data_IF_994339000832
#
_entry.id   IF_994339000832
#
_cell.length_a   1.000
_cell.length_b   1.000
_cell.length_c   1.000
_cell.angle_alpha   90.00
_cell.angle_beta   90.00
_cell.angle_gamma   90.00
#
_symmetry.space_group_name_H-M   'P 1'
#
loop_
_entity.id
_entity.type
_entity.pdbx_description
1 polymer ?
#
# COMPACT_ATOMS: atom_id res chain seq x y z
N UNK A 1 7.01 -5.67 -30.46
CA UNK A 1 5.89 -5.74 -30.58
C UNK A 1 5.00 -7.51 -29.40
N UNK A 2 4.39 -6.77 -28.52
CA UNK A 2 3.70 -7.23 -27.20
C UNK A 2 2.95 -6.31 -26.04
N UNK A 3 2.23 -5.36 -26.79
CA UNK A 3 1.71 -4.61 -26.22
C UNK A 3 0.23 -5.21 -25.88
N UNK A 4 -0.26 -5.15 -27.00
CA UNK A 4 -1.86 -5.03 -27.10
C UNK A 4 -2.20 -6.65 -26.87
N UNK A 5 -2.14 -7.26 -26.25
CA UNK A 5 -2.08 -8.89 -25.41
C UNK A 5 -2.44 -8.56 -24.30
N UNK A 6 -2.06 -7.74 -23.57
CA UNK A 6 -2.26 -7.35 -21.92
C UNK A 6 -3.56 -6.79 -22.11
N UNK A 7 -3.55 -5.77 -22.90
CA UNK A 7 -4.86 -5.10 -22.64
C UNK A 7 -6.55 -5.63 -23.21
N UNK A 8 -6.25 -6.30 -24.32
CA UNK A 8 -7.21 -7.47 -24.78
C UNK A 8 -7.62 -8.55 -23.46
N UNK A 9 -6.91 -9.12 -22.95
CA UNK A 9 -6.93 -10.27 -21.43
C UNK A 9 -7.53 -9.37 -20.39
N UNK A 10 -6.99 -8.48 -20.32
CA UNK A 10 -7.57 -7.35 -19.19
C UNK A 10 -9.04 -7.50 -19.20
N UNK A 11 -9.19 -6.88 -20.64
CA UNK A 11 -10.49 -6.55 -20.92
C UNK A 11 -11.59 -7.98 -21.03
N UNK A 12 -11.35 -8.92 -21.48
CA UNK A 12 -11.83 -10.05 -21.38
C UNK A 12 -11.95 -10.25 -19.75
N UNK A 13 -11.27 -10.66 -18.63
CA UNK A 13 -11.31 -10.63 -17.68
C UNK A 13 -12.70 -9.44 -16.68
N UNK A 14 -12.13 -8.42 -17.04
CA UNK A 14 -13.02 -7.33 -16.65
C UNK A 14 -14.36 -7.95 -17.08
N UNK A 15 -15.03 -8.46 -18.56
CA UNK A 15 -15.83 -8.40 -18.98
C UNK A 15 -16.09 -10.15 -18.06
N UNK A 16 -15.57 -10.82 -18.15
CA UNK A 16 -16.11 -12.18 -17.16
C UNK A 16 -16.40 -11.99 -16.04
N UNK A 17 -15.58 -10.93 -15.69
CA UNK A 17 -15.92 -10.52 -14.14
C UNK A 17 -17.27 -9.93 -13.54
N UNK A 18 -17.45 -8.80 -14.90
CA UNK A 18 -18.95 -8.29 -14.66
C UNK A 18 -20.13 -8.83 -14.97
N UNK A 19 -19.97 -10.10 -16.07
CA UNK A 19 -20.91 -11.51 -15.92
C UNK A 19 -21.90 -11.76 -14.73
N UNK A 20 -19.60 -12.11 -14.19
CA UNK A 20 -20.02 -13.22 -12.71
C UNK A 20 -20.84 -12.41 -11.70
N UNK A 21 -20.68 -11.02 -11.67
CA UNK A 21 -21.71 -10.03 -10.81
C UNK A 21 -22.71 -9.91 -11.23
N UNK A 22 -23.38 -9.69 -12.17
CA UNK A 22 -24.91 -9.37 -12.98
C UNK A 22 -25.17 -10.70 -12.35
N UNK A 23 -24.49 -12.03 -13.21
CA UNK A 23 -25.24 -13.36 -12.77
C UNK A 23 -25.73 -13.53 -11.04
N UNK A 24 -24.78 -13.00 -10.34
CA UNK A 24 -24.64 -13.40 -8.99
C UNK A 24 -26.07 -12.50 -8.09
N UNK A 25 -26.23 -11.21 -9.45
CA UNK A 25 -27.42 -10.94 -9.27
C UNK A 25 -28.41 -10.85 -9.17
N UNK A 26 -28.66 -11.60 -9.91
CA UNK A 26 -30.16 -12.14 -11.24
C UNK A 26 -30.05 -10.96 -11.67
N UNK A 27 -29.19 -10.41 -12.39
CA UNK A 27 -29.52 -9.64 -13.24
C UNK A 27 -29.29 -10.04 -14.81
N UNK A 28 -30.10 -10.28 -15.49
CA UNK A 28 -29.78 -10.66 -16.99
C UNK A 28 -29.49 -9.98 -18.11
N UNK A 29 -28.59 -8.84 -17.44
CA UNK A 29 -27.89 -7.75 -18.30
C UNK A 29 -26.31 -7.27 -17.34
N UNK A 30 -25.52 -7.08 -18.06
CA UNK A 30 -24.19 -6.25 -17.46
C UNK A 30 -24.28 -5.32 -17.80
N UNK A 31 -24.05 -4.12 -15.99
CA UNK A 31 -24.51 -2.98 -16.55
C UNK A 31 -23.22 -2.43 -15.62
N UNK A 32 -23.27 -1.40 -15.65
CA UNK A 32 -21.79 -0.12 -15.42
C UNK A 32 -21.75 -0.23 -13.99
N UNK A 33 -22.95 -0.49 -13.45
CA UNK A 33 -22.19 -1.36 -12.04
C UNK A 33 -21.69 -2.63 -11.73
N UNK A 34 -21.94 -3.25 -12.70
CA UNK A 34 -21.22 -4.75 -12.35
C UNK A 34 -19.60 -4.38 -12.80
N UNK A 35 -20.00 -3.65 -14.14
CA UNK A 35 -17.99 -3.35 -14.47
C UNK A 35 -17.08 -2.58 -13.45
N UNK A 36 -17.54 -1.68 -12.84
CA UNK A 36 -17.17 -0.84 -12.02
C UNK A 36 -16.51 -1.72 -11.02
N UNK A 37 -17.49 -2.67 -10.18
CA UNK A 37 -17.44 -3.61 -9.35
C UNK A 37 -16.03 -4.53 -9.60
N UNK A 38 -16.55 -5.41 -10.91
CA UNK A 38 -15.19 -6.13 -11.54
C UNK A 38 -14.25 -5.24 -11.42
N UNK A 39 -14.47 -4.17 -12.04
CA UNK A 39 -12.79 -3.47 -12.16
C UNK A 39 -11.95 -3.69 -10.52
N UNK A 40 -12.53 -3.21 -9.38
CA UNK A 40 -12.29 -2.88 -7.89
C UNK A 40 -11.93 -3.95 -7.67
N UNK A 41 -12.45 -5.29 -8.01
CA UNK A 41 -12.29 -6.47 -7.40
C UNK A 41 -11.22 -7.08 -8.44
N UNK A 42 -10.58 -6.78 -9.43
CA UNK A 42 -9.98 -7.09 -9.69
C UNK A 42 -8.61 -6.55 -9.47
N UNK A 43 -8.84 -5.45 -9.29
CA UNK A 43 -7.89 -4.15 -8.75
C UNK A 43 -7.07 -4.59 -7.64
N UNK A 44 -7.89 -5.02 -6.32
CA UNK A 44 -7.42 -5.96 -5.42
C UNK A 44 -6.99 -7.21 -5.77
N UNK A 45 -7.39 -8.03 -6.57
CA UNK A 45 -6.97 -9.62 -6.71
C UNK A 45 -5.10 -9.36 -7.48
N UNK A 46 -5.49 -8.23 -7.97
CA UNK A 46 -4.32 -8.28 -8.70
C UNK A 46 -2.61 -7.31 -7.77
N UNK A 47 -3.37 -6.73 -6.69
CA UNK A 47 -2.51 -6.10 -6.12
C UNK A 47 -2.28 -7.21 -4.72
N UNK A 48 -3.20 -7.96 -4.26
CA UNK A 48 -2.92 -9.05 -3.51
C UNK A 48 -2.15 -10.45 -4.22
N UNK A 49 -2.11 -10.81 -4.87
CA UNK A 49 -1.12 -11.29 -5.84
C UNK A 49 0.46 -10.97 -5.81
N UNK A 50 0.58 -9.22 -6.16
CA UNK A 50 1.59 -9.06 -6.45
C UNK A 50 2.31 -8.72 -4.54
N UNK A 51 1.26 -8.38 -3.86
CA UNK A 51 1.91 -8.28 -2.03
C UNK A 51 2.48 -9.50 -2.08
N UNK A 52 1.77 -10.62 -1.66
CA UNK A 52 1.89 -12.49 -1.64
C UNK A 52 3.46 -12.43 -2.13
N UNK A 53 3.62 -11.92 -3.43
CA UNK A 53 5.09 -12.16 -4.43
C UNK A 53 6.44 -11.28 -3.73
N UNK A 54 6.17 -10.16 -3.00
CA UNK A 54 7.02 -9.33 -2.38
C UNK A 54 8.36 -9.68 -1.68
N UNK A 55 9.55 -9.43 -2.16
CA UNK A 55 10.74 -9.89 -1.49
C UNK A 55 10.34 -9.02 0.90
N UNK A 56 11.00 -10.16 1.61
CA UNK A 56 10.14 -9.82 3.16
C UNK A 56 10.51 -8.15 2.96
N UNK A 57 12.19 -7.62 2.58
CA UNK A 57 12.07 -6.17 2.65
C UNK A 57 10.98 -5.16 2.39
N UNK A 58 10.69 -6.11 1.19
CA UNK A 58 9.93 -4.76 0.27
C UNK A 58 8.11 -5.33 0.96
N UNK A 59 8.03 -6.07 1.65
CA UNK A 59 6.87 -6.52 3.00
C UNK A 59 6.96 -5.39 4.02
N UNK A 60 7.74 -5.65 4.53
CA UNK A 60 7.97 -4.80 5.37
C UNK A 60 7.78 -3.18 5.49
N UNK A 61 8.96 -2.73 4.28
CA UNK A 61 8.50 -1.22 3.55
C UNK A 61 6.95 -0.67 3.25
N UNK A 62 6.72 -2.19 2.98
CA UNK A 62 4.33 -1.77 2.97
C UNK A 62 3.85 -1.65 3.98
N UNK A 63 4.29 -2.48 4.88
CA UNK A 63 3.34 -2.80 6.62
C UNK A 63 3.61 -1.60 6.61
N UNK A 64 5.11 -0.94 6.74
CA UNK A 64 5.55 0.59 7.73
C UNK A 64 4.79 1.66 7.35
N UNK A 65 4.41 1.65 6.17
CA UNK A 65 3.62 2.53 4.84
C UNK A 65 2.00 2.43 5.83
N UNK A 66 1.67 1.34 5.27
CA UNK A 66 0.01 0.94 5.77
C UNK A 66 -0.21 1.21 7.48
N UNK A 67 0.61 0.76 8.10
CA UNK A 67 0.74 1.41 9.73
C UNK A 67 0.53 2.70 9.75
N UNK A 68 1.30 3.66 8.92
CA UNK A 68 1.43 4.98 9.11
C UNK A 68 -0.25 5.53 8.56
N UNK A 69 -0.36 5.02 7.57
CA UNK A 69 -2.14 5.20 6.87
C UNK A 69 -2.85 4.89 7.47
N UNK A 70 -2.92 3.67 8.49
CA UNK A 70 -4.21 2.81 9.23
C UNK A 70 -4.20 3.45 10.97
N UNK A 71 -2.91 3.65 11.14
CA UNK A 71 -3.28 4.17 13.10
C UNK A 71 -2.55 5.40 13.21
N UNK A 72 -3.00 6.30 12.02
CA UNK A 72 -2.76 7.68 12.51
C UNK A 72 -4.18 8.29 12.81
N UNK A 73 -4.39 8.60 14.50
CA UNK A 73 -5.72 9.35 14.85
C UNK A 73 -6.03 10.34 14.18
N UNK A 74 -5.40 10.85 12.84
CA UNK A 74 -5.78 11.98 12.32
C UNK A 74 -5.89 11.73 11.09
N UNK A 75 -6.53 12.13 9.87
CA UNK A 75 -6.70 12.01 8.23
C UNK A 75 -5.23 12.57 7.34
N UNK A 76 -4.55 11.57 7.12
CA UNK A 76 -3.64 11.94 6.26
C UNK A 76 -3.70 12.27 5.23
N UNK A 77 -3.56 13.38 4.14
CA UNK A 77 -3.25 13.54 2.52
C UNK A 77 -2.27 12.90 2.25
N UNK A 78 -1.12 12.30 3.17
CA UNK A 78 -0.03 11.49 2.03
C UNK A 78 0.66 11.44 3.46
N UNK A 79 1.42 10.21 3.42
CA UNK A 79 2.40 10.02 4.30
C UNK A 79 4.10 10.23 3.91
N UNK A 80 4.48 10.87 5.38
CA UNK A 80 5.97 11.33 4.76
C UNK A 80 6.27 9.95 5.06
N UNK A 81 7.78 10.45 3.83
CA UNK A 81 8.87 9.41 3.88
C UNK A 81 9.34 9.51 4.87
N UNK A 82 9.89 10.77 5.85
CA UNK A 82 11.23 10.16 6.78
C UNK A 82 10.23 9.41 8.03
N UNK A 83 9.30 9.79 8.31
CA UNK A 83 7.83 8.79 9.28
C UNK A 83 7.85 7.56 8.98
N UNK A 84 7.55 7.26 7.95
CA UNK A 84 7.49 5.87 7.30
C UNK A 84 8.96 4.91 7.47
N UNK A 85 9.75 5.97 7.79
CA UNK A 85 11.13 5.05 7.98
C UNK A 85 11.42 4.81 8.81
N UNK A 86 11.25 5.71 9.97
CA UNK A 86 11.35 5.35 11.52
C UNK A 86 10.58 4.12 11.82
N UNK A 87 8.86 4.14 10.93
CA UNK A 87 8.56 2.93 11.82
C UNK A 87 8.55 1.93 10.85
N UNK A 88 9.10 1.89 9.71
CA UNK A 88 9.80 0.63 8.92
C UNK A 88 11.32 0.41 9.96
N UNK A 89 12.09 0.81 10.62
CA UNK A 89 13.02 0.83 11.08
C UNK A 89 12.74 -0.20 12.83
N UNK A 90 11.34 0.51 13.33
CA UNK A 90 10.80 0.10 14.46
C UNK A 90 10.10 -1.45 13.76
N UNK A 91 9.71 -1.78 13.10
CA UNK A 91 8.95 -2.82 12.65
C UNK A 91 9.99 -3.86 12.17
N UNK A 92 11.35 -3.61 11.57
CA UNK A 92 12.39 -4.59 11.81
C UNK A 92 13.24 -4.99 12.86
N UNK A 93 13.14 -4.20 13.31
CA UNK A 93 13.55 -4.24 14.50
C UNK A 93 13.09 -5.29 15.90
N UNK A 94 11.62 -4.98 15.68
CA UNK A 94 10.62 -5.62 16.92
C UNK A 94 10.72 -7.34 16.65
N UNK A 95 11.14 -7.53 15.13
CA UNK A 95 11.09 -8.58 14.34
C UNK A 95 12.10 -9.11 13.91
N UNK A 96 13.33 -8.82 14.28
CA UNK A 96 14.54 -9.12 14.44
C UNK A 96 14.96 -9.13 12.78
N UNK A 97 14.53 -8.63 12.20
CA UNK A 97 14.99 -8.60 10.76
C UNK A 97 16.25 -7.63 10.41
N UNK A 98 16.86 -7.66 9.74
CA UNK A 98 18.29 -6.41 9.16
C UNK A 98 17.17 -4.96 8.83
N UNK A 99 17.79 -4.20 9.41
CA UNK A 99 16.94 -2.86 8.98
C UNK A 99 17.84 -2.19 7.77
N UNK A 100 17.67 -1.49 6.80
CA UNK A 100 17.97 -1.19 5.57
C UNK A 100 18.12 -0.07 5.81
N UNK A 101 19.20 0.70 4.66
CA UNK A 101 19.16 1.99 5.02
C UNK A 101 17.67 2.96 4.26
N UNK A 102 17.47 4.44 4.68
CA UNK A 102 16.43 4.92 3.82
C UNK A 102 16.92 5.25 2.81
N UNK A 103 17.77 5.20 1.74
CA UNK A 103 17.95 4.85 0.44
C UNK A 103 17.19 3.78 -0.02
N UNK A 104 17.51 2.53 0.56
CA UNK A 104 17.07 1.22 0.53
C UNK A 104 15.51 0.63 0.91
N UNK A 105 14.81 1.74 1.50
CA UNK A 105 13.77 2.09 2.00
C UNK A 105 13.24 2.67 0.58
N UNK A 106 13.71 3.91 0.22
CA UNK A 106 12.56 4.75 -0.79
C UNK A 106 13.04 4.08 -2.43
N UNK A 107 14.31 3.23 -1.92
CA UNK A 107 14.12 2.25 -3.89
C UNK A 107 13.19 1.37 -3.34
N UNK A 108 12.76 0.51 -2.18
CA UNK A 108 11.46 -0.64 -2.22
C UNK A 108 10.08 0.00 -2.27
N UNK A 109 10.25 1.36 -1.51
CA UNK A 109 8.90 2.10 -2.14
C UNK A 109 8.33 2.76 -3.34
N UNK A 110 9.63 3.07 -4.12
CA UNK A 110 9.66 3.14 -5.51
C UNK A 110 9.24 1.93 -6.36
N UNK A 111 9.57 0.77 -6.18
CA UNK A 111 9.05 0.21 -6.44
C UNK A 111 7.78 -0.64 -6.24
N UNK A 112 7.53 -0.37 -5.11
CA UNK A 112 5.87 -0.79 -5.09
C UNK A 112 5.06 0.59 -5.35
N UNK A 113 5.57 1.48 -5.59
CA UNK A 113 4.38 2.95 -6.32
C UNK A 113 4.75 2.12 -8.23
N UNK A 114 5.76 1.79 -8.41
CA UNK A 114 5.83 0.78 -9.87
C UNK A 114 4.81 -0.18 -10.14
N UNK A 115 4.53 -0.90 -8.42
CA UNK A 115 3.10 -2.46 -9.11
C UNK A 115 1.97 -1.02 -8.88
N UNK A 116 1.63 0.24 -8.74
CA UNK A 116 0.23 0.89 -8.56
C UNK A 116 -0.02 0.23 -7.03
N UNK A 117 0.56 -0.36 -6.21
CA UNK A 117 0.25 -0.26 -4.73
C UNK A 117 -0.11 1.06 -3.40
N UNK A 118 1.08 1.52 -4.48
CA UNK A 118 1.05 2.88 -3.64
C UNK A 118 1.65 4.30 -5.02
N UNK A 119 1.26 5.29 -4.80
CA UNK A 119 1.69 6.22 -5.21
C UNK A 119 2.89 7.10 -4.49
N UNK A 120 4.02 7.89 -5.03
CA UNK A 120 4.93 8.87 -4.86
C UNK A 120 4.91 10.00 -5.48
N UNK A 121 4.86 11.31 -4.27
CA UNK A 121 5.20 12.47 -4.86
C UNK A 121 6.09 13.03 -4.35
N UNK A 122 6.73 13.98 -4.32
CA UNK A 122 7.83 14.50 -3.92
C UNK A 122 7.31 16.35 -3.28
N UNK A 123 7.44 16.10 -2.13
CA UNK A 123 6.94 17.50 -1.92
C UNK A 123 7.89 18.32 -0.64
N UNK A 124 7.61 19.62 -1.39
CA UNK A 124 8.69 20.74 -0.63
C UNK A 124 8.37 21.32 0.42
N UNK A 125 8.07 21.29 1.55
CA UNK A 125 7.07 21.85 2.05
C UNK A 125 8.41 23.35 2.76
N UNK A 126 7.62 24.34 1.06
CA UNK A 126 8.23 25.33 1.89
C UNK A 126 8.25 25.92 3.33
N UNK A 127 9.11 27.11 3.07
CA UNK A 127 10.07 27.67 4.73
C UNK A 127 10.88 26.77 5.01
N UNK A 128 11.74 26.31 4.49
CA UNK A 128 12.79 25.81 5.24
C UNK A 128 12.98 24.33 5.53
N UNK A 129 11.95 23.06 5.52
CA UNK A 129 11.74 21.95 6.07
C UNK A 129 12.26 20.83 5.19
N UNK A 130 13.15 21.30 4.32
CA UNK A 130 13.76 20.19 3.55
C UNK A 130 12.76 19.77 2.69
N UNK A 131 12.98 18.38 1.44
CA UNK A 131 12.54 18.08 0.93
C UNK A 131 12.51 16.46 1.17
N UNK A 132 11.51 15.76 1.00
CA UNK A 132 10.62 14.41 1.39
C UNK A 132 10.40 13.75 0.58
N UNK A 133 9.68 12.75 0.04
CA UNK A 133 9.11 11.68 -0.55
C UNK A 133 7.51 12.07 0.35
N UNK A 134 6.73 11.93 -0.29
CA UNK A 134 5.75 11.55 0.69
C UNK A 134 4.66 10.25 -0.23
N UNK A 135 3.95 9.51 -0.06
CA UNK A 135 3.53 8.05 -0.39
C UNK A 135 1.60 8.39 -0.19
N UNK A 136 1.22 7.91 -0.70
CA UNK A 136 -0.10 7.10 -0.73
C UNK A 136 -0.80 6.26 -1.65
N UNK A 137 -1.85 5.61 -1.07
CA UNK A 137 -2.21 4.42 -1.80
C UNK A 137 -3.05 4.53 -2.49
N UNK A 138 -3.01 3.34 -3.51
CA UNK A 138 -3.58 3.20 -4.64
C UNK A 138 -4.62 2.06 -4.64
N UNK A 139 -4.99 1.60 -3.49
CA UNK A 139 -5.95 0.58 -2.90
C UNK A 139 -6.17 1.06 -1.39
N UNK A 140 -7.07 0.42 -1.09
CA UNK A 140 -7.39 0.83 0.78
C UNK A 140 -6.03 -0.07 1.39
N UNK A 141 -6.08 0.77 2.65
CA UNK A 141 -4.53 0.69 3.03
C UNK A 141 -4.93 -0.89 3.92
N UNK A 142 -6.30 -0.41 4.54
CA UNK A 142 -6.85 -1.89 4.98
C UNK A 142 -6.84 -3.09 4.38
N UNK A 143 -6.69 -3.63 3.40
CA UNK A 143 -7.00 -4.12 2.60
C UNK A 143 -5.41 -4.51 2.47
N UNK A 144 -4.81 -3.61 2.39
CA UNK A 144 -3.07 -4.08 2.33
C UNK A 144 -2.80 -4.66 3.37
N UNK A 145 -3.04 -4.23 4.36
CA UNK A 145 -2.91 -4.42 5.76
C UNK A 145 -3.09 -6.12 5.95
N UNK A 146 -4.45 -6.39 6.02
CA UNK A 146 -5.10 -7.91 6.10
C UNK A 146 -3.88 -8.83 5.12
N UNK A 147 -3.94 -8.32 4.05
CA UNK A 147 -3.23 -9.34 3.16
C UNK A 147 -1.34 -9.37 3.15
N UNK A 148 -0.69 -8.75 4.26
CA UNK A 148 0.35 -8.61 4.50
C UNK A 148 0.57 -9.01 6.01
N UNK A 149 -0.34 -9.09 6.73
CA UNK A 149 -0.21 -10.14 8.01
C UNK A 149 -1.05 -11.39 7.86
N UNK A 150 -1.31 -11.93 7.03
CA UNK A 150 -1.86 -13.50 6.36
C UNK A 150 -0.32 -14.33 6.12
N UNK A 151 0.92 -13.27 5.59
CA UNK A 151 1.85 -14.10 5.31
C UNK A 151 3.12 -14.04 6.14
N UNK A 152 3.30 -13.01 6.46
CA UNK A 152 4.55 -12.77 7.06
C UNK A 152 4.68 -12.32 9.00
N UNK A 153 6.10 -12.76 9.05
CA UNK A 153 6.55 -12.20 10.42
C UNK A 153 6.03 -11.23 10.91
N UNK A 154 5.60 -10.20 10.19
CA UNK A 154 4.55 -9.02 10.83
C UNK A 154 3.25 -9.12 12.11
N UNK A 155 2.94 -9.81 12.27
CA UNK A 155 2.25 -10.83 12.71
C UNK A 155 2.47 -10.78 14.41
N UNK A 156 4.00 -10.77 14.77
CA UNK A 156 4.33 -10.72 16.16
C UNK A 156 4.75 -9.17 16.45
N UNK A 157 4.15 -8.45 15.68
CA UNK A 157 4.48 -7.16 16.10
C UNK A 157 3.05 -6.87 17.18
N UNK A 158 3.25 -5.97 18.25
CA UNK A 158 2.29 -5.58 19.25
C UNK A 158 1.65 -4.22 18.31
N UNK A 159 0.43 -4.36 18.11
CA UNK A 159 -0.36 -3.39 17.59
C UNK A 159 -0.54 -1.89 18.22
N UNK A 160 -0.29 -1.88 19.59
CA UNK A 160 -0.85 -0.70 20.45
C UNK A 160 0.63 -0.34 20.37
N UNK A 161 1.56 -0.91 20.95
CA UNK A 161 2.96 0.11 20.57
C UNK A 161 3.63 0.30 18.98
N UNK A 162 2.78 -0.02 17.90
CA UNK A 162 3.11 0.04 17.02
C UNK A 162 2.02 1.37 16.57
N UNK A 163 0.83 1.35 17.37
CA UNK A 163 0.15 2.74 16.99
C UNK A 163 0.83 3.78 17.91
N UNK A 164 1.63 3.63 19.13
CA UNK A 164 2.20 4.59 19.98
C UNK A 164 3.52 5.12 19.27
N UNK A 165 3.85 4.51 18.37
CA UNK A 165 5.60 4.94 17.45
C UNK A 165 4.86 5.28 16.07
N UNK A 166 3.42 5.04 15.75
CA UNK A 166 3.25 5.92 14.87
C UNK A 166 3.03 7.63 14.45
N UNK A 167 1.97 7.44 16.38
CA UNK A 167 1.94 9.07 16.64
C UNK A 167 3.35 9.62 16.83
N UNK A 168 4.11 9.50 17.31
CA UNK A 168 5.24 9.99 18.33
C UNK A 168 5.95 10.30 16.98
N UNK A 169 5.98 9.52 15.89
CA UNK A 169 7.00 9.84 15.02
C UNK A 169 6.25 11.07 14.01
N UNK A 170 4.55 10.64 13.72
CA UNK A 170 4.12 12.11 13.31
C UNK A 170 4.16 13.54 13.95
N UNK A 171 4.34 13.61 15.15
CA UNK A 171 4.44 14.43 15.83
C UNK A 171 5.80 15.42 16.11
N UNK A 172 6.57 14.52 16.53
CA UNK A 172 7.76 15.14 15.46
C UNK A 172 7.53 15.65 14.63
N UNK A 173 7.65 14.96 13.73
CA UNK A 173 7.22 15.50 11.98
C UNK A 173 7.22 17.03 12.01
N UNK A 174 5.61 16.95 12.27
CA UNK A 174 4.99 18.32 12.29
C UNK A 174 5.46 19.47 13.11
N UNK A 175 5.99 19.08 14.25
CA UNK A 175 6.55 20.22 15.12
C UNK A 175 8.40 20.77 14.75
N UNK A 176 9.21 19.77 13.78
CA UNK A 176 10.02 20.31 12.96
C UNK A 176 9.40 21.04 11.70
#
# INVERSE_FOLDING_TARGET
AAQDEGDARKAIDLLRKAGEMADREGSGTVEERHVRTAQGKLDVDQAQKTINGLSAQKKYTLYALTSVAVHATRSLDSIPGPVAYEVYSYVTESIDAVTKSDDSFRRYAKELASYNIISKDRSGRGRGRGVHNEYAFAIDPETVEETIERDSRITEIEQDSLQLVVESQLDEFNST
#
